data_IF_235380729669
#
_entry.id   IF_235380729669
#
_cell.length_a   1.000
_cell.length_b   1.000
_cell.length_c   1.000
_cell.angle_alpha   90.00
_cell.angle_beta   90.00
_cell.angle_gamma   90.00
#
_symmetry.space_group_name_H-M   'P 1'
#
loop_
_entity.id
_entity.type
_entity.pdbx_description
1 polymer ?
#
# COMPACT_ATOMS: atom_id res chain seq x y z
N UNK A 1 34.08 -47.17 -0.37
CA UNK A 1 34.66 -45.61 0.37
C UNK A 1 34.29 -44.89 -1.20
N UNK A 2 32.97 -44.67 -0.84
CA UNK A 2 32.31 -43.37 -2.02
C UNK A 2 31.89 -42.24 -1.91
N UNK A 3 31.93 -42.05 -3.31
CA UNK A 3 32.07 -40.43 -3.93
C UNK A 3 30.72 -39.87 -3.17
N UNK A 4 30.94 -38.37 -2.77
CA UNK A 4 29.82 -37.92 -2.26
C UNK A 4 28.65 -36.90 -3.38
N UNK A 5 27.31 -37.65 -3.49
CA UNK A 5 26.38 -37.60 -4.56
C UNK A 5 26.30 -36.11 -4.55
N UNK A 6 27.04 -35.19 -5.80
CA UNK A 6 27.19 -34.38 -6.13
C UNK A 6 25.60 -34.25 -7.14
N UNK A 7 24.25 -34.30 -6.62
CA UNK A 7 23.16 -34.29 -6.84
C UNK A 7 22.88 -33.22 -7.57
N UNK A 8 23.37 -32.08 -8.39
CA UNK A 8 23.06 -30.67 -9.11
C UNK A 8 21.68 -30.70 -9.56
N UNK A 9 21.13 -31.81 -9.44
CA UNK A 9 19.14 -32.07 -10.08
C UNK A 9 18.61 -31.17 -9.04
N UNK A 10 19.28 -31.21 -7.37
CA UNK A 10 18.13 -30.67 -6.35
C UNK A 10 18.36 -28.78 -6.80
N UNK A 11 18.63 -28.49 -7.38
CA UNK A 11 18.79 -27.16 -8.06
C UNK A 11 17.48 -27.02 -8.69
N UNK A 12 17.58 -27.54 -9.63
CA UNK A 12 17.18 -27.60 -10.68
C UNK A 12 15.49 -27.29 -10.61
N UNK A 13 14.88 -28.24 -9.38
CA UNK A 13 13.63 -27.92 -8.93
C UNK A 13 12.91 -26.34 -8.67
N UNK A 14 13.71 -25.44 -9.31
CA UNK A 14 12.92 -23.96 -9.46
C UNK A 14 12.92 -23.64 -10.77
N UNK A 15 12.72 -24.75 -11.79
CA UNK A 15 12.45 -24.39 -12.72
C UNK A 15 10.86 -24.26 -13.19
N UNK A 16 9.90 -23.87 -12.10
CA UNK A 16 8.45 -23.76 -11.53
C UNK A 16 8.22 -22.31 -11.77
N UNK A 17 8.71 -21.15 -12.03
CA UNK A 17 8.62 -19.86 -11.73
C UNK A 17 8.42 -19.44 -13.01
N UNK A 18 8.49 -19.60 -14.11
CA UNK A 18 8.58 -19.15 -15.49
C UNK A 18 7.40 -19.67 -15.76
N UNK A 19 6.38 -19.91 -15.23
CA UNK A 19 4.95 -20.43 -15.99
C UNK A 19 3.92 -19.31 -15.89
N UNK A 20 4.02 -18.28 -15.54
CA UNK A 20 3.24 -17.28 -15.08
C UNK A 20 3.11 -15.71 -16.35
N UNK A 21 3.32 -16.22 -17.50
CA UNK A 21 3.02 -15.57 -18.47
C UNK A 21 1.41 -14.99 -18.86
N UNK A 22 0.72 -16.04 -18.47
CA UNK A 22 -0.76 -15.56 -18.94
C UNK A 22 -1.32 -15.66 -17.46
N UNK A 23 -1.18 -16.27 -16.27
CA UNK A 23 -2.10 -15.81 -15.28
C UNK A 23 -1.92 -13.79 -14.44
N UNK A 24 -0.93 -13.77 -14.69
CA UNK A 24 -1.06 -11.74 -14.40
C UNK A 24 -2.10 -11.09 -15.71
N UNK A 25 -2.18 -11.68 -16.85
CA UNK A 25 -2.73 -11.02 -17.65
C UNK A 25 -4.32 -11.59 -18.03
N UNK A 26 -4.36 -12.59 -17.33
CA UNK A 26 -5.71 -13.31 -17.12
C UNK A 26 -6.17 -12.55 -15.45
N UNK A 27 -5.63 -12.11 -14.79
CA UNK A 27 -5.91 -11.07 -13.75
C UNK A 27 -6.10 -9.62 -13.85
N UNK A 28 -5.85 -9.46 -15.23
CA UNK A 28 -5.53 -7.72 -15.28
C UNK A 28 -6.83 -7.98 -16.35
N UNK A 29 -7.08 -8.77 -16.91
CA UNK A 29 -8.57 -8.94 -18.01
C UNK A 29 -9.58 -9.18 -17.35
N UNK A 30 -9.20 -10.18 -16.40
CA UNK A 30 -10.17 -10.27 -15.37
C UNK A 30 -11.14 -8.95 -14.64
N UNK A 31 -10.10 -8.23 -14.00
CA UNK A 31 -10.33 -6.97 -13.14
C UNK A 31 -10.39 -5.82 -14.51
N UNK A 32 -9.96 -5.49 -15.64
CA UNK A 32 -11.02 -5.02 -16.42
C UNK A 32 -12.38 -5.08 -17.06
N UNK A 33 -12.40 -6.72 -17.04
CA UNK A 33 -14.11 -7.02 -17.35
C UNK A 33 -14.55 -6.52 -16.40
N UNK A 34 -14.50 -6.62 -15.13
CA UNK A 34 -14.96 -6.36 -13.85
C UNK A 34 -15.43 -4.89 -13.70
N UNK A 35 -14.28 -4.08 -14.42
CA UNK A 35 -14.65 -2.54 -13.89
C UNK A 35 -15.44 -2.37 -14.86
N UNK A 36 -15.52 -2.64 -16.14
CA UNK A 36 -16.48 -2.84 -17.44
C UNK A 36 -17.67 -2.71 -16.83
N UNK A 37 -17.99 -4.08 -16.56
CA UNK A 37 -19.08 -4.96 -15.82
C UNK A 37 -19.35 -4.17 -14.67
N UNK A 38 -19.46 -3.48 -13.81
CA UNK A 38 -19.31 -2.95 -12.65
C UNK A 38 -19.66 -1.37 -12.98
N UNK A 39 -18.88 -0.69 -14.13
CA UNK A 39 -19.36 0.52 -14.71
C UNK A 39 -21.11 0.83 -15.43
N UNK A 40 -21.17 -0.59 -16.42
CA UNK A 40 -22.46 -0.65 -16.54
C UNK A 40 -23.23 -1.07 -15.87
N UNK A 41 -23.24 -2.12 -15.26
CA UNK A 41 -24.30 -2.24 -14.36
C UNK A 41 -24.33 -2.01 -13.18
N UNK A 42 -24.01 -0.57 -12.41
CA UNK A 42 -24.21 0.16 -11.13
C UNK A 42 -24.24 1.73 -11.87
N UNK A 43 -24.04 1.60 -12.88
CA UNK A 43 -24.29 3.47 -13.33
C UNK A 43 -23.56 4.21 -12.35
N UNK A 44 -22.45 3.87 -12.44
CA UNK A 44 -21.13 4.71 -11.62
C UNK A 44 -21.28 6.09 -12.19
N UNK A 45 -21.72 6.81 -13.25
CA UNK A 45 -21.92 7.96 -13.40
C UNK A 45 -22.90 8.80 -12.06
N UNK A 46 -24.02 8.15 -13.01
CA UNK A 46 -24.91 8.57 -11.62
C UNK A 46 -25.16 8.65 -10.19
N UNK A 47 -24.51 7.67 -9.72
CA UNK A 47 -23.79 7.47 -8.19
C UNK A 47 -22.61 8.29 -7.62
N UNK A 48 -21.69 8.53 -9.12
CA UNK A 48 -20.50 9.41 -8.44
C UNK A 48 -21.49 11.06 -8.63
N UNK A 49 -22.18 11.28 -9.24
CA UNK A 49 -22.78 12.55 -9.47
C UNK A 49 -23.87 12.99 -8.20
N UNK A 50 -24.64 11.91 -7.57
CA UNK A 50 -25.00 11.61 -6.37
C UNK A 50 -24.27 12.12 -5.06
N UNK A 51 -23.35 11.10 -5.11
CA UNK A 51 -22.07 10.75 -3.81
C UNK A 51 -21.30 13.23 -4.45
N UNK A 52 -21.19 13.24 -5.44
CA UNK A 52 -20.68 14.80 -5.50
C UNK A 52 -21.39 15.82 -4.84
N UNK A 53 -22.69 15.83 -5.69
CA UNK A 53 -23.99 16.76 -5.37
C UNK A 53 -23.89 16.71 -3.50
N UNK A 54 -24.19 15.31 -3.21
CA UNK A 54 -23.97 15.46 -1.49
C UNK A 54 -22.88 16.07 -0.90
N UNK A 55 -22.06 15.78 -1.42
CA UNK A 55 -20.49 15.96 -0.59
C UNK A 55 -20.35 17.52 -0.94
N UNK A 56 -20.83 17.98 -1.71
CA UNK A 56 -20.68 19.63 -2.17
C UNK A 56 -21.88 20.66 -1.88
N UNK A 57 -22.82 19.70 -0.96
CA UNK A 57 -24.10 20.42 -0.20
C UNK A 57 -23.50 20.38 1.43
N UNK A 58 -22.75 19.94 1.44
CA UNK A 58 -22.22 19.38 2.97
C UNK A 58 -21.00 20.54 3.22
N UNK A 59 -20.78 21.36 2.25
CA UNK A 59 -19.33 22.42 2.18
C UNK A 59 -18.48 22.08 3.13
N UNK A 60 -17.45 22.56 3.69
CA UNK A 60 -16.40 23.01 4.61
C UNK A 60 -16.02 21.77 5.38
N UNK A 61 -17.25 21.15 5.77
CA UNK A 61 -17.57 20.12 6.88
C UNK A 61 -17.02 18.68 6.25
N UNK A 62 -17.11 18.53 5.09
CA UNK A 62 -16.91 17.20 4.12
C UNK A 62 -15.64 16.66 4.08
N UNK A 63 -14.33 17.73 3.79
CA UNK A 63 -13.03 16.86 4.20
C UNK A 63 -12.60 16.65 5.43
N UNK A 64 -12.85 17.33 6.42
CA UNK A 64 -12.60 16.44 7.71
C UNK A 64 -13.57 15.30 8.42
N UNK A 65 -14.84 15.07 7.77
CA UNK A 65 -15.52 14.34 8.13
C UNK A 65 -14.99 12.88 7.49
N UNK A 66 -15.25 13.23 5.89
CA UNK A 66 -14.10 12.15 5.38
C UNK A 66 -12.45 11.72 5.83
N UNK A 67 -12.07 12.45 6.09
CA UNK A 67 -10.34 12.10 6.75
C UNK A 67 -10.86 11.43 8.00
N UNK A 68 -11.75 11.38 9.21
CA UNK A 68 -11.92 10.95 10.09
C UNK A 68 -12.74 9.69 10.06
N UNK A 69 -13.76 9.32 9.24
CA UNK A 69 -14.40 8.25 8.47
C UNK A 69 -12.92 7.06 7.49
N UNK A 70 -12.13 7.82 6.83
CA UNK A 70 -11.24 6.89 6.23
C UNK A 70 -10.44 6.52 7.17
N UNK A 71 -9.80 6.85 8.33
CA UNK A 71 -8.85 7.26 9.98
C UNK A 71 -9.91 6.14 10.25
N UNK A 72 -10.76 6.20 10.31
CA UNK A 72 -11.18 4.36 11.41
C UNK A 72 -11.52 3.73 10.52
N UNK A 73 -11.98 3.81 9.22
CA UNK A 73 -12.15 2.82 7.75
C UNK A 73 -10.25 1.92 7.82
N UNK A 74 -9.65 2.59 7.65
CA UNK A 74 -8.47 1.95 7.74
C UNK A 74 -7.77 1.42 9.11
N UNK A 75 -7.92 1.92 10.37
CA UNK A 75 -7.91 1.22 11.46
C UNK A 75 -8.76 0.27 11.90
N UNK A 76 -9.90 -0.03 10.91
CA UNK A 76 -10.47 -1.27 10.80
C UNK A 76 -10.57 -2.19 9.49
N UNK A 77 -9.25 -1.78 9.26
CA UNK A 77 -8.63 -2.85 7.97
C UNK A 77 -9.39 -2.54 6.43
N UNK A 78 -10.43 -1.68 6.37
CA UNK A 78 -11.12 -0.98 5.04
C UNK A 78 -9.61 -0.94 4.00
N UNK A 79 -9.82 -1.70 2.96
CA UNK A 79 -8.77 -1.17 2.00
C UNK A 79 -8.94 -0.25 1.74
N UNK A 80 -7.08 -0.07 1.65
CA UNK A 80 -6.81 1.79 1.43
C UNK A 80 -7.24 2.31 -0.38
N UNK A 81 -7.70 1.54 -1.28
CA UNK A 81 -8.00 1.62 -2.52
C UNK A 81 -9.50 2.27 -2.80
N UNK A 82 -10.35 1.78 -1.86
CA UNK A 82 -11.81 2.24 -2.00
C UNK A 82 -11.99 3.64 -1.18
N UNK A 83 -11.53 4.28 -0.10
CA UNK A 83 -11.29 5.28 0.51
C UNK A 83 -10.55 6.22 -0.67
N UNK A 84 -9.70 5.75 -1.30
CA UNK A 84 -9.22 6.83 -2.53
C UNK A 84 -9.82 7.29 -3.55
N UNK A 85 -10.84 5.99 -3.69
CA UNK A 85 -11.62 5.77 -4.81
C UNK A 85 -13.28 6.91 -4.43
N UNK A 86 -13.40 6.66 -3.33
CA UNK A 86 -14.39 7.52 -3.04
C UNK A 86 -14.43 8.73 -2.68
N UNK A 87 -12.50 9.02 -2.22
CA UNK A 87 -12.04 10.49 -1.92
C UNK A 87 -12.17 11.54 -3.60
N UNK A 88 -11.47 10.13 -4.77
CA UNK A 88 -11.33 10.74 -6.18
C UNK A 88 -12.64 11.75 -6.14
N UNK A 89 -13.58 10.39 -6.18
CA UNK A 89 -15.11 10.76 -6.42
C UNK A 89 -15.68 11.73 -5.96
N UNK A 90 -15.73 11.95 -4.76
CA UNK A 90 -16.33 12.95 -3.61
C UNK A 90 -15.96 14.11 -3.84
N UNK A 91 -14.45 14.52 -4.06
CA UNK A 91 -13.33 15.80 -4.31
C UNK A 91 -12.29 16.17 -5.25
N UNK A 92 -12.53 15.31 -6.31
CA UNK A 92 -12.14 14.96 -7.71
C UNK A 92 -10.25 14.33 -7.56
N UNK A 93 -9.71 14.44 -8.41
CA UNK A 93 -8.49 13.61 -9.01
C UNK A 93 -7.25 14.13 -7.18
N UNK A 94 -7.18 15.79 -7.34
CA UNK A 94 -6.45 16.42 -6.23
C UNK A 94 -7.11 16.44 -4.61
N UNK A 95 -8.24 16.87 -4.70
CA UNK A 95 -9.02 16.71 -3.21
C UNK A 95 -8.85 15.58 -2.59
N UNK A 96 -9.15 15.07 -3.61
CA UNK A 96 -9.39 12.91 -3.64
C UNK A 96 -7.93 12.52 -2.83
N UNK A 97 -6.97 12.81 -3.07
CA UNK A 97 -5.09 12.20 -3.22
C UNK A 97 -5.08 13.29 -1.87
N UNK A 98 -5.65 14.20 -1.51
CA UNK A 98 -4.54 15.10 -0.70
C UNK A 98 -5.62 14.46 0.95
N UNK A 99 -6.91 14.04 0.70
CA UNK A 99 -7.49 14.23 2.36
C UNK A 99 -7.66 12.42 2.45
N UNK A 100 -7.95 11.42 1.02
CA UNK A 100 -7.08 10.38 1.10
C UNK A 100 -5.73 9.67 2.55
N UNK A 101 -4.78 10.92 0.99
CA UNK A 101 -3.21 10.69 2.24
C UNK A 101 -3.14 11.19 4.13
N UNK A 102 -4.20 12.00 4.06
CA UNK A 102 -4.63 12.66 5.37
C UNK A 102 -5.40 11.55 6.44
N UNK A 103 -6.02 11.15 5.69
CA UNK A 103 -7.22 9.43 6.62
C UNK A 103 -6.79 8.85 6.69
N UNK A 104 -5.75 7.90 5.68
CA UNK A 104 -5.12 6.78 5.44
C UNK A 104 -3.45 7.31 6.80
N UNK A 105 -3.40 8.28 6.21
CA UNK A 105 -1.96 8.24 7.61
C UNK A 105 -2.40 8.94 8.88
N UNK A 106 -3.26 9.40 9.19
CA UNK A 106 -4.35 9.46 10.81
C UNK A 106 -4.84 7.93 10.76
N UNK A 107 -5.36 7.18 10.28
CA UNK A 107 -6.00 6.09 10.73
C UNK A 107 -4.50 4.40 10.68
N UNK A 108 -3.37 4.72 9.76
CA UNK A 108 -2.32 3.92 10.02
C UNK A 108 -1.72 4.16 11.43
N UNK A 109 -1.90 6.00 11.89
CA UNK A 109 -1.51 6.02 12.93
C UNK A 109 -1.84 5.68 14.88
N UNK A 110 -3.51 5.81 13.88
CA UNK A 110 -4.59 5.38 15.20
C UNK A 110 -3.70 3.50 15.50
N UNK A 111 -4.03 2.64 13.87
CA UNK A 111 -3.77 1.41 14.30
C UNK A 111 -2.21 0.82 14.97
N UNK A 112 -1.14 1.77 14.72
CA UNK A 112 0.30 1.74 15.21
C UNK A 112 0.12 2.35 16.87
N UNK A 113 -0.57 3.08 16.95
CA UNK A 113 -0.80 3.06 19.00
C UNK A 113 -1.85 2.28 19.47
N UNK A 114 -2.59 1.32 18.65
CA UNK A 114 -3.14 0.37 19.34
C UNK A 114 -2.31 -0.76 19.18
N UNK A 115 -1.50 -0.79 18.16
CA UNK A 115 -0.34 -1.97 18.10
C UNK A 115 0.50 -1.76 19.19
N UNK A 116 1.09 -0.62 19.99
CA UNK A 116 2.02 -0.11 20.71
C UNK A 116 1.68 -0.32 21.74
N UNK A 117 -0.18 0.04 22.17
CA UNK A 117 -0.35 0.11 23.65
C UNK A 117 -1.29 -0.88 24.27
N UNK A 118 -1.99 -1.51 23.28
CA UNK A 118 -2.89 -2.72 23.47
C UNK A 118 -2.09 -4.14 22.53
N UNK A 119 -1.42 -3.96 21.81
CA UNK A 119 -1.06 -5.43 21.53
C UNK A 119 0.19 -5.72 21.72
N UNK A 120 0.94 -4.95 22.25
CA UNK A 120 1.77 -5.01 23.32
C UNK A 120 2.30 -5.81 24.41
N UNK A 121 1.28 -5.38 24.55
CA UNK A 121 0.70 -5.71 26.35
C UNK A 121 -0.25 -7.10 26.24
N UNK A 122 -0.63 -7.34 25.26
CA UNK A 122 -1.30 -8.97 25.11
C UNK A 122 -0.44 -9.92 24.24
N UNK A 123 0.70 -9.08 23.87
CA UNK A 123 1.35 -10.21 22.70
C UNK A 123 3.07 -10.17 22.81
N UNK A 124 3.47 -11.26 24.06
CA UNK A 124 4.70 -11.86 24.46
C UNK A 124 4.53 -13.00 23.49
N UNK A 125 4.02 -13.28 22.54
CA UNK A 125 4.17 -14.45 21.67
C UNK A 125 3.65 -14.17 20.24
N UNK A 126 3.81 -12.66 19.71
CA UNK A 126 3.85 -12.32 18.00
C UNK A 126 5.42 -13.24 17.63
N UNK A 127 5.21 -14.19 17.17
CA UNK A 127 6.09 -15.23 16.47
C UNK A 127 5.57 -15.58 15.04
N UNK A 128 5.32 -14.30 14.22
CA UNK A 128 5.34 -14.11 12.77
C UNK A 128 6.35 -14.07 11.99
N UNK A 129 6.51 -14.71 11.04
CA UNK A 129 7.35 -14.75 9.81
C UNK A 129 8.09 -12.96 9.52
N UNK A 130 7.31 -12.39 9.73
CA UNK A 130 7.83 -10.70 9.23
C UNK A 130 8.46 -10.03 10.68
N UNK A 131 8.65 -10.98 11.71
CA UNK A 131 8.64 -9.96 12.89
C UNK A 131 10.40 -9.76 13.14
N UNK A 132 11.44 -10.84 12.04
CA UNK A 132 12.35 -10.69 12.51
C UNK A 132 13.06 -8.79 10.99
N UNK A 133 12.44 -9.05 10.55
CA UNK A 133 12.50 -8.15 8.79
C UNK A 133 12.15 -7.06 9.53
N UNK A 134 10.97 -6.75 10.86
CA UNK A 134 10.27 -5.57 11.32
C UNK A 134 11.41 -4.88 12.58
N UNK A 135 12.10 -6.00 13.09
CA UNK A 135 13.04 -5.56 14.41
C UNK A 135 14.34 -5.19 13.27
N UNK A 136 14.77 -5.63 12.22
CA UNK A 136 16.04 -5.20 11.56
C UNK A 136 15.99 -3.81 11.01
N UNK A 137 14.25 -3.62 10.45
CA UNK A 137 14.13 -1.91 10.49
C UNK A 137 13.89 -1.23 11.25
N UNK A 138 13.27 -1.60 12.69
CA UNK A 138 13.19 -0.67 13.68
C UNK A 138 15.15 -0.54 14.66
N UNK A 139 16.09 -1.23 14.12
CA UNK A 139 17.07 -1.01 14.24
C UNK A 139 17.63 0.33 13.84
N UNK A 140 17.15 0.49 12.66
CA UNK A 140 17.37 2.08 12.31
C UNK A 140 16.62 3.15 12.23
N UNK A 141 17.77 4.37 12.40
CA UNK A 141 16.90 5.17 12.44
C UNK A 141 16.78 6.01 11.22
N UNK A 142 15.36 6.99 11.36
CA UNK A 142 15.14 7.79 10.96
C UNK A 142 13.39 6.78 9.90
N UNK A 143 12.67 8.13 8.47
CA UNK A 143 11.58 7.42 8.53
C UNK A 143 11.66 6.31 7.18
N UNK A 144 12.87 6.39 6.93
CA UNK A 144 13.53 5.66 5.18
C UNK A 144 12.78 4.32 5.39
N UNK A 145 13.23 3.23 6.57
CA UNK A 145 12.78 2.21 6.83
C UNK A 145 11.33 1.78 6.51
N UNK A 146 10.12 2.81 7.01
CA UNK A 146 9.05 2.96 6.63
C UNK A 146 8.42 3.04 5.21
N UNK A 147 9.29 3.96 4.72
CA UNK A 147 9.52 4.35 3.39
C UNK A 147 9.41 3.18 2.47
N UNK A 148 10.66 2.22 2.96
CA UNK A 148 10.82 1.41 2.04
C UNK A 148 9.39 0.43 2.04
N UNK A 149 9.35 0.05 3.29
CA UNK A 149 8.39 -0.82 3.65
C UNK A 149 6.58 -0.67 2.78
N UNK A 150 6.60 0.74 2.73
CA UNK A 150 5.35 1.16 1.97
C UNK A 150 5.32 0.99 0.67
N UNK A 151 6.53 1.27 0.36
CA UNK A 151 7.23 1.09 -1.81
C UNK A 151 6.53 -0.53 -1.56
N UNK A 152 7.30 -1.40 -0.59
CA UNK A 152 7.52 -2.88 -1.16
C UNK A 152 6.15 -3.56 -1.02
N UNK A 153 5.48 -3.05 -0.31
CA UNK A 153 3.97 -3.69 0.22
C UNK A 153 3.13 -2.58 0.77
N UNK A 154 2.49 -2.18 -0.41
CA UNK A 154 1.53 -1.38 -0.28
C UNK A 154 0.23 -1.62 0.20
N UNK A 155 -0.35 -2.99 0.36
CA UNK A 155 -1.09 -3.56 0.56
C UNK A 155 -0.92 -4.35 1.83
N UNK A 156 -0.67 -3.98 3.26
CA UNK A 156 -0.63 -4.58 4.18
C UNK A 156 -1.55 -4.19 5.12
N UNK A 157 -2.91 -4.23 5.23
CA UNK A 157 -3.63 -3.62 6.79
C UNK A 157 -2.90 -4.32 8.22
N UNK A 158 -2.68 -5.08 8.39
CA UNK A 158 -2.21 -6.15 9.45
C UNK A 158 -0.56 -5.33 9.61
N UNK A 159 0.07 -4.44 8.86
CA UNK A 159 1.64 -3.93 8.78
C UNK A 159 1.17 -2.67 10.43
N UNK A 160 0.56 -1.91 10.22
CA UNK A 160 0.60 -0.89 10.91
C UNK A 160 0.65 -1.15 12.40
N UNK A 161 -0.33 -2.26 12.79
CA UNK A 161 -0.16 -2.32 13.82
C UNK A 161 0.71 -3.36 14.25
N UNK A 162 1.72 -4.27 13.42
CA UNK A 162 2.56 -4.75 13.82
C UNK A 162 4.15 -4.10 13.77
N UNK A 163 3.89 -2.87 13.42
CA UNK A 163 5.14 -1.72 13.18
C UNK A 163 5.16 -0.98 14.80
N UNK A 164 3.76 -1.04 15.16
CA UNK A 164 3.14 -0.31 16.08
C UNK A 164 3.89 -1.30 17.26
N UNK A 165 3.82 -2.28 17.38
CA UNK A 165 4.65 -3.53 18.08
C UNK A 165 5.96 -3.07 18.17
N UNK A 166 7.02 -2.08 17.86
CA UNK A 166 8.51 -2.51 17.39
C UNK A 166 8.95 -1.46 17.48
N UNK A 167 10.32 -1.04 17.81
CA UNK A 167 10.94 -0.10 18.20
C UNK A 167 10.43 1.60 17.60
N UNK A 168 10.07 1.59 16.52
CA UNK A 168 10.02 2.53 15.37
C UNK A 168 9.36 3.62 16.10
N UNK A 169 9.69 4.77 16.22
CA UNK A 169 8.77 6.16 16.76
C UNK A 169 7.59 6.44 16.56
N UNK A 170 6.69 6.89 16.07
CA UNK A 170 5.17 6.99 16.04
C UNK A 170 5.51 8.66 15.21
N UNK A 171 6.56 9.28 15.18
CA UNK A 171 6.83 10.34 14.38
C UNK A 171 7.44 10.09 13.21
N UNK A 172 8.59 9.03 12.89
CA UNK A 172 9.20 8.64 11.74
C UNK A 172 8.55 7.49 11.07
N UNK A 173 6.91 6.79 11.44
CA UNK A 173 6.09 5.94 11.15
C UNK A 173 5.82 6.92 10.52
N UNK A 174 4.95 8.12 10.81
CA UNK A 174 3.72 9.00 10.46
C UNK A 174 4.10 9.68 8.87
N UNK A 175 5.97 10.35 9.39
CA UNK A 175 6.79 11.06 7.73
C UNK A 175 6.80 9.62 7.01
N UNK A 176 7.35 8.34 7.26
CA UNK A 176 7.27 7.48 5.88
C UNK A 176 6.29 7.03 5.45
N UNK A 177 5.37 7.10 6.30
CA UNK A 177 3.75 6.77 5.53
C UNK A 177 3.07 8.00 4.47
N UNK A 178 3.48 8.73 5.31
CA UNK A 178 2.87 10.27 4.39
C UNK A 178 3.92 10.19 3.11
N UNK A 179 5.08 9.87 3.21
CA UNK A 179 6.06 9.89 2.11
C UNK A 179 5.80 8.83 1.12
N UNK A 180 5.49 7.65 1.68
CA UNK A 180 5.54 6.30 1.11
C UNK A 180 4.10 6.37 0.52
N UNK A 181 2.97 6.64 0.80
CA UNK A 181 1.62 6.99 0.51
C UNK A 181 1.13 7.84 -1.06
N UNK A 182 2.08 9.14 -0.91
CA UNK A 182 1.92 9.95 -2.08
C UNK A 182 1.97 9.47 -3.59
N UNK A 183 3.13 8.91 -4.13
CA UNK A 183 3.13 8.50 -5.32
C UNK A 183 2.36 7.42 -5.62
N UNK A 184 1.34 6.56 -4.86
CA UNK A 184 0.53 5.40 -4.97
C UNK A 184 -1.39 6.19 -4.92
N UNK A 185 -1.01 7.10 -3.87
CA UNK A 185 -2.41 8.03 -3.83
C UNK A 185 -2.73 8.25 -4.40
N UNK A 186 -2.08 9.57 -5.55
CA UNK A 186 -2.20 10.05 -6.27
C UNK A 186 -2.16 9.25 -7.58
N UNK A 187 -1.44 8.36 -7.72
CA UNK A 187 -1.93 7.38 -8.44
C UNK A 187 -3.36 6.65 -8.89
N UNK A 188 -3.46 6.58 -7.73
CA UNK A 188 -5.26 5.35 -7.76
C UNK A 188 -6.25 6.56 -7.45
N UNK A 189 -5.98 7.89 -7.04
CA UNK A 189 -6.98 8.95 -7.55
C UNK A 189 -7.29 9.50 -8.73
N UNK A 190 -6.59 9.64 -9.32
CA UNK A 190 -6.29 9.63 -10.95
C UNK A 190 -7.12 8.55 -11.78
N UNK A 191 -6.95 7.59 -11.82
CA UNK A 191 -7.53 6.55 -12.07
C UNK A 191 -8.66 6.22 -11.86
N UNK A 192 -9.05 6.67 -10.55
CA UNK A 192 -10.89 6.45 -10.30
C UNK A 192 -10.90 7.84 -10.84
N UNK A 193 -11.40 8.72 -11.13
CA UNK A 193 -11.25 10.15 -11.34
C UNK A 193 -12.20 9.75 -12.93
N UNK A 194 -10.55 9.19 -13.71
CA UNK A 194 -10.96 9.19 -15.05
C UNK A 194 -12.24 7.47 -15.53
N UNK A 195 -12.41 7.03 -14.08
CA UNK A 195 -13.31 5.58 -14.28
C UNK A 195 -14.80 6.32 -14.57
N UNK A 196 -14.90 7.85 -14.21
CA UNK A 196 -16.02 8.25 -13.71
C UNK A 196 -16.70 9.67 -14.65
N UNK A 197 -15.52 9.02 -15.73
CA UNK A 197 -15.81 10.31 -16.54
C UNK A 197 -16.36 9.02 -18.18
N UNK A 198 -17.66 9.84 -19.05
CA UNK A 198 -18.37 9.09 -19.81
C UNK A 198 -17.18 8.58 -21.05
N UNK A 199 -15.99 9.91 -21.12
CA UNK A 199 -15.16 8.90 -22.61
C UNK A 199 -14.08 8.28 -21.73
N UNK A 200 -13.98 7.40 -20.65
CA UNK A 200 -13.16 7.10 -19.82
C UNK A 200 -12.49 5.95 -21.06
N UNK A 201 -12.71 5.30 -22.00
CA UNK A 201 -11.94 4.93 -22.81
C UNK A 201 -10.96 5.60 -23.27
N UNK A 202 -11.36 6.77 -24.10
CA UNK A 202 -10.08 7.79 -24.13
C UNK A 202 -9.25 8.19 -23.30
N UNK A 203 -9.63 8.38 -22.04
CA UNK A 203 -8.53 9.23 -21.38
C UNK A 203 -8.43 8.00 -20.66
N UNK A 204 -8.71 6.83 -20.32
CA UNK A 204 -7.69 5.78 -20.08
C UNK A 204 -6.45 5.42 -20.80
N UNK A 205 -6.72 6.10 -21.92
CA UNK A 205 -5.81 6.08 -23.27
C UNK A 205 -4.53 7.22 -23.18
N UNK A 206 -5.17 8.12 -21.88
CA UNK A 206 -4.04 9.43 -22.21
C UNK A 206 -3.04 9.10 -21.18
N UNK A 207 -1.56 9.56 -21.65
CA UNK A 207 -0.75 9.52 -21.39
C UNK A 207 -0.13 9.89 -19.83
N UNK A 208 -0.93 10.43 -19.00
CA UNK A 208 -0.90 10.61 -17.33
C UNK A 208 -1.56 9.87 -16.80
N UNK A 209 -2.49 8.42 -17.59
CA UNK A 209 -3.43 7.64 -16.76
C UNK A 209 -1.77 5.97 -17.39
N UNK A 210 -1.40 6.48 -18.18
CA UNK A 210 -0.47 4.88 -18.75
C UNK A 210 0.84 5.24 -17.57
N UNK A 211 1.15 6.51 -17.44
CA UNK A 211 2.15 6.93 -16.75
C UNK A 211 1.86 6.52 -15.21
N UNK A 212 0.75 6.42 -14.85
CA UNK A 212 0.47 6.40 -13.79
C UNK A 212 0.95 4.94 -13.12
N UNK A 213 0.52 4.46 -13.99
CA UNK A 213 0.46 2.40 -13.99
C UNK A 213 1.51 1.97 -14.63
N UNK A 214 2.52 2.86 -15.17
CA UNK A 214 3.82 2.04 -15.50
C UNK A 214 4.59 2.74 -14.54
N UNK A 215 4.70 3.47 -13.43
CA UNK A 215 5.13 4.34 -12.85
C UNK A 215 4.96 3.03 -11.44
N UNK A 216 3.81 3.01 -10.90
CA UNK A 216 3.69 1.89 -10.08
C UNK A 216 4.47 0.74 -9.77
N UNK A 217 5.20 -0.18 -10.57
CA UNK A 217 5.76 -0.94 -10.83
C UNK A 217 7.39 -0.89 -10.52
N UNK A 218 7.55 0.10 -10.91
CA UNK A 218 8.60 0.88 -10.68
C UNK A 218 8.97 1.40 -9.25
N UNK A 219 8.33 2.03 -8.72
CA UNK A 219 8.34 2.56 -7.54
C UNK A 219 8.32 0.98 -6.57
N UNK A 220 7.38 0.21 -6.91
CA UNK A 220 7.47 -1.35 -6.21
C UNK A 220 8.86 -1.87 -6.09
N UNK A 221 9.74 -1.72 -7.08
CA UNK A 221 11.00 -2.44 -7.45
C UNK A 221 11.77 -2.03 -6.68
N UNK A 222 12.13 -0.29 -6.82
CA UNK A 222 12.86 0.79 -6.09
C UNK A 222 12.75 0.59 -4.67
N UNK A 223 11.39 0.62 -4.01
CA UNK A 223 10.84 -0.39 -3.04
C UNK A 223 11.67 -1.26 -2.28
N UNK A 224 11.62 -2.96 -3.04
CA UNK A 224 11.96 -3.49 -2.70
C UNK A 224 13.51 -3.57 -3.05
N UNK A 225 14.07 -3.15 -3.39
CA UNK A 225 15.70 -2.90 -3.69
C UNK A 225 16.20 -1.92 -2.32
N UNK A 226 15.65 -1.36 -1.86
CA UNK A 226 15.97 -0.24 -0.81
C UNK A 226 15.60 -1.01 0.50
N UNK A 227 14.44 -2.02 0.73
CA UNK A 227 14.05 -2.76 1.84
C UNK A 227 15.55 -3.79 1.52
N UNK A 228 16.15 -4.70 0.78
CA UNK A 228 17.23 -5.22 0.54
C UNK A 228 18.32 -4.45 1.35
N UNK A 229 18.66 -4.00 0.38
CA UNK A 229 19.72 -2.53 0.52
C UNK A 229 20.08 -2.68 2.29
N UNK A 230 18.69 -2.20 2.92
CA UNK A 230 18.48 -1.98 4.38
C UNK A 230 18.91 -3.07 5.55
N UNK A 231 18.12 -4.75 4.43
CA UNK A 231 18.60 -5.52 5.60
C UNK A 231 19.66 -6.16 5.19
N UNK A 232 20.84 -5.85 4.00
CA UNK A 232 21.85 -6.29 4.08
C UNK A 232 23.05 -5.41 5.03
N UNK A 233 22.86 -4.05 5.29
CA UNK A 233 23.40 -3.23 6.36
C UNK A 233 23.03 -3.88 7.65
N UNK A 234 21.69 -3.94 7.95
CA UNK A 234 21.54 -4.75 9.11
C UNK A 234 22.15 -5.79 9.49
N UNK A 235 22.46 -7.04 8.56
CA UNK A 235 22.92 -8.48 8.15
C UNK A 235 24.42 -7.85 8.64
N UNK A 236 24.98 -7.31 8.03
CA UNK A 236 26.62 -7.34 8.36
C UNK A 236 26.92 -6.32 9.55
N UNK A 237 26.37 -5.42 9.93
CA UNK A 237 26.61 -4.72 11.15
C UNK A 237 26.59 -6.08 12.33
N UNK A 238 25.29 -6.81 12.17
CA UNK A 238 25.29 -7.92 13.29
C UNK A 238 26.57 -8.98 12.72
N UNK A 239 26.90 -9.12 11.63
CA UNK A 239 27.98 -9.80 11.62
C UNK A 239 29.41 -9.34 12.05
N UNK A 240 29.42 -8.00 12.24
CA UNK A 240 30.51 -7.31 12.92
C UNK A 240 30.57 -7.01 13.90
N UNK A 241 29.68 -8.34 14.76
CA UNK A 241 29.08 -7.77 16.08
C UNK A 241 28.84 -6.55 16.84
N UNK A 242 28.69 -5.39 15.95
CA UNK A 242 27.93 -3.97 16.29
C UNK A 242 26.57 -4.07 17.04
N UNK A 243 25.53 -5.16 16.27
CA UNK A 243 23.88 -4.86 16.88
C UNK A 243 23.82 -6.73 17.08
N UNK A 244 23.28 -7.12 18.37
CA UNK A 244 23.15 -8.45 18.76
C UNK A 244 21.79 -9.07 17.57
#
# INVERSE_FOLDING_TARGET
MDAPDTNVSAWTRTAGVFRQGVRPLVIVLLVVAAVVAAHVALDLDAQAARLRSFVQNQGAVAPPVFIALTAVGIMLFVPAPIAIGIGSVAFGQLGGALYSIGGITAGAGLAFLLGRYVLRDLGTRLQGSRLPILRALASQRGPLPVIALRFAFPFAPGLDYAVGATGISLPHFLEGTLVGLIPRTFALSFFFDILTKSDWLASVASVPALLCVLLMPLIRVAGIVLLVRLLARYNARRAEGVIP
#
